data_IF_363303861355
#
_entry.id   IF_363303861355
#
_cell.length_a   1.000
_cell.length_b   1.000
_cell.length_c   1.000
_cell.angle_alpha   90.00
_cell.angle_beta   90.00
_cell.angle_gamma   90.00
#
_symmetry.space_group_name_H-M   'P 1'
#
loop_
_entity.id
_entity.type
_entity.pdbx_description
1 polymer ?
#
# COMPACT_ATOMS: atom_id res chain seq x y z
N UNK A 1 -10.63 -6.98 -14.83
CA UNK A 1 -9.34 -7.44 -14.95
C UNK A 1 -7.80 -6.43 -15.27
N UNK A 2 -7.51 -5.18 -14.38
CA UNK A 2 -6.72 -4.86 -15.00
C UNK A 2 -5.21 -4.90 -14.93
N UNK A 3 -4.27 -4.87 -16.24
CA UNK A 3 -2.90 -5.29 -15.80
C UNK A 3 -1.92 -3.83 -14.95
N UNK A 4 -0.96 -5.00 -14.17
CA UNK A 4 -0.12 -3.65 -13.86
C UNK A 4 0.93 -3.28 -14.79
N UNK A 5 0.92 -3.42 -15.93
CA UNK A 5 1.51 -2.61 -17.07
C UNK A 5 0.56 -1.54 -17.74
N UNK A 6 1.23 -0.36 -17.10
CA UNK A 6 0.66 0.52 -17.67
C UNK A 6 1.30 2.09 -17.19
N UNK A 7 0.72 3.15 -17.69
CA UNK A 7 1.38 4.77 -16.98
C UNK A 7 0.41 5.30 -16.17
N UNK A 8 -0.71 4.43 -15.51
CA UNK A 8 -1.77 5.17 -14.66
C UNK A 8 -1.33 5.17 -13.43
N UNK A 9 -1.06 5.71 -12.56
CA UNK A 9 -0.39 6.27 -11.39
C UNK A 9 -1.18 5.63 -10.36
N UNK A 10 -1.12 4.44 -9.27
CA UNK A 10 -1.74 3.93 -8.66
C UNK A 10 -2.74 4.56 -7.56
N UNK A 11 -2.73 5.76 -7.43
CA UNK A 11 -3.37 6.34 -6.90
C UNK A 11 -4.27 6.71 -7.47
N UNK A 12 -4.66 6.61 -8.80
CA UNK A 12 -5.65 7.21 -9.86
C UNK A 12 -6.39 5.80 -10.20
N UNK A 13 -5.67 5.02 -10.02
CA UNK A 13 -6.61 3.53 -10.25
C UNK A 13 -7.16 3.38 -8.86
N UNK A 14 -6.97 3.22 -7.64
CA UNK A 14 -7.68 3.26 -6.70
C UNK A 14 -8.35 3.70 -6.73
N UNK A 15 -8.47 5.57 -6.93
CA UNK A 15 -9.73 6.60 -6.84
C UNK A 15 -10.80 6.11 -8.30
N UNK A 16 -9.94 5.29 -9.33
CA UNK A 16 -11.09 4.72 -10.47
C UNK A 16 -12.05 3.77 -9.63
N UNK A 17 -11.18 3.13 -9.10
CA UNK A 17 -11.80 1.44 -8.58
C UNK A 17 -12.77 1.91 -7.11
N UNK A 18 -12.57 3.18 -6.67
CA UNK A 18 -13.36 3.13 -5.06
C UNK A 18 -14.77 2.54 -5.16
N UNK A 19 -15.50 3.60 -6.46
CA UNK A 19 -17.26 3.51 -7.02
C UNK A 19 -17.27 2.32 -6.94
N UNK A 20 -16.89 1.24 -7.54
CA UNK A 20 -16.39 -0.44 -7.61
C UNK A 20 -16.60 -1.63 -6.63
N UNK A 21 -16.20 -1.31 -5.32
CA UNK A 21 -15.76 -2.01 -4.11
C UNK A 21 -16.83 -1.82 -3.30
N UNK A 22 -17.58 -3.10 -3.31
CA UNK A 22 -18.45 -3.26 -2.28
C UNK A 22 -17.87 -2.78 -1.16
N UNK A 23 -18.87 -2.18 0.06
CA UNK A 23 -18.35 -1.57 1.27
C UNK A 23 -18.34 -2.99 2.40
N UNK A 24 -17.09 -2.98 3.31
CA UNK A 24 -16.11 -4.15 3.35
C UNK A 24 -15.29 -5.26 3.12
N UNK A 25 -14.97 -4.57 1.78
CA UNK A 25 -14.08 -5.11 0.55
C UNK A 25 -12.61 -4.88 1.18
N UNK A 26 -12.23 -5.89 1.46
CA UNK A 26 -10.74 -5.74 1.75
C UNK A 26 -9.57 -5.45 0.72
N UNK A 27 -8.74 -4.78 1.04
CA UNK A 27 -8.15 -4.21 -0.04
C UNK A 27 -6.46 -4.26 0.07
N UNK A 28 -5.46 -5.25 -0.38
CA UNK A 28 -4.34 -5.56 -0.32
C UNK A 28 -3.48 -4.96 -1.36
N UNK A 29 -3.02 -3.21 -1.21
CA UNK A 29 -2.38 -2.69 -1.93
C UNK A 29 -0.38 -2.49 -1.78
N UNK A 30 -0.20 -3.21 -2.85
CA UNK A 30 1.39 -3.64 -2.92
C UNK A 30 2.01 -2.61 -3.85
N UNK A 31 3.42 -1.95 -3.42
CA UNK A 31 3.89 -1.05 -4.13
C UNK A 31 5.21 -1.00 -3.90
N UNK A 32 6.04 -0.31 -4.73
CA UNK A 32 7.31 0.61 -4.33
C UNK A 32 7.59 1.68 -4.62
N UNK A 33 6.39 2.54 -5.06
CA UNK A 33 6.35 4.01 -4.92
C UNK A 33 6.45 4.71 -3.59
N UNK A 34 7.35 5.72 -3.59
CA UNK A 34 7.33 6.50 -2.53
C UNK A 34 6.75 7.81 -2.88
N UNK A 35 5.50 7.83 -3.42
CA UNK A 35 4.94 8.80 -3.66
C UNK A 35 3.30 9.14 -2.59
N UNK A 36 3.58 9.79 -2.09
CA UNK A 36 2.80 10.40 -0.65
C UNK A 36 1.61 10.17 -0.95
N UNK A 37 0.67 10.45 -2.28
CA UNK A 37 -0.27 10.33 -2.76
C UNK A 37 -1.04 8.99 -2.22
N UNK A 38 -0.21 7.52 -2.43
CA UNK A 38 -0.78 6.73 -2.55
C UNK A 38 -1.32 6.87 -0.62
N UNK A 39 -0.77 7.18 0.05
CA UNK A 39 -1.43 7.55 1.62
C UNK A 39 -2.58 8.09 1.91
N UNK A 40 -2.99 8.77 0.73
CA UNK A 40 -4.05 9.41 0.92
C UNK A 40 -5.15 9.02 -0.06
N UNK A 41 -4.80 7.81 -1.22
CA UNK A 41 -5.85 6.78 -1.77
C UNK A 41 -5.97 5.76 -0.91
N UNK A 42 -5.39 5.09 0.04
CA UNK A 42 -5.81 4.49 0.98
C UNK A 42 -6.64 4.47 1.70
N UNK A 43 -6.02 5.84 2.52
CA UNK A 43 -7.36 6.53 3.55
C UNK A 43 -8.35 6.51 2.51
N UNK A 44 -8.73 7.34 1.85
CA UNK A 44 -9.92 7.13 1.19
C UNK A 44 -11.16 6.37 0.96
N UNK A 45 -10.05 5.06 0.75
CA UNK A 45 -10.81 3.57 0.47
C UNK A 45 -11.11 3.09 2.12
N UNK A 46 -10.02 3.42 3.37
CA UNK A 46 -10.60 2.81 4.31
C UNK A 46 -11.76 3.91 4.80
N UNK A 47 -11.96 5.39 4.53
CA UNK A 47 -13.17 6.04 4.96
C UNK A 47 -14.26 5.56 4.31
N UNK A 48 -14.35 4.83 3.13
CA UNK A 48 -15.72 4.01 2.50
C UNK A 48 -16.02 2.89 2.92
N UNK A 49 -15.70 2.14 3.85
CA UNK A 49 -15.61 1.12 4.29
C UNK A 49 -14.97 -0.27 4.10
N UNK A 50 -13.96 0.16 3.26
CA UNK A 50 -12.85 -0.96 2.79
C UNK A 50 -11.74 -0.72 4.00
N UNK A 51 -11.45 -2.35 4.54
CA UNK A 51 -10.33 -2.37 5.26
C UNK A 51 -9.05 -2.46 4.17
N UNK A 52 -8.27 -1.85 4.64
CA UNK A 52 -7.12 -1.65 3.51
C UNK A 52 -5.33 -2.17 4.09
N UNK A 53 -4.59 -2.94 3.56
CA UNK A 53 -3.32 -2.92 4.34
C UNK A 53 -2.26 -3.01 3.30
N UNK A 54 -1.68 -2.48 3.63
CA UNK A 54 -0.43 -1.33 2.45
C UNK A 54 0.80 -2.41 2.53
N UNK A 55 1.47 -2.84 1.56
CA UNK A 55 2.53 -3.34 1.77
C UNK A 55 3.99 -2.71 1.15
N UNK A 56 4.47 -1.79 1.37
CA UNK A 56 5.40 -1.07 0.41
C UNK A 56 6.65 -2.27 0.09
N UNK A 57 7.18 -2.34 -1.14
CA UNK A 57 7.83 -3.17 -0.86
C UNK A 57 9.25 -1.48 -0.88
N UNK A 58 10.51 -2.07 -0.39
CA UNK A 58 11.36 -0.80 -0.38
C UNK A 58 12.43 -0.64 -1.57
N UNK A 59 12.31 0.25 -2.65
CA UNK A 59 12.65 0.25 -3.98
C UNK A 59 14.31 0.13 -3.88
N UNK A 60 15.04 1.33 -2.83
CA UNK A 60 16.20 0.68 -2.70
C UNK A 60 16.73 -0.93 -2.41
N UNK A 61 16.03 -1.43 -1.85
CA UNK A 61 16.36 -2.74 -1.45
C UNK A 61 16.17 -3.91 -2.92
N UNK A 62 15.56 -3.47 -3.84
CA UNK A 62 15.35 -4.09 -4.76
C UNK A 62 16.44 -3.16 -6.21
N UNK A 63 17.08 -2.46 -5.91
CA UNK A 63 18.03 -1.67 -6.78
C UNK A 63 17.67 -0.35 -7.46
N UNK A 64 15.96 -0.18 -7.22
CA UNK A 64 15.75 1.23 -7.39
C UNK A 64 16.03 2.47 -6.32
N UNK A 65 15.66 3.67 -7.00
CA UNK A 65 15.72 4.51 -5.84
C UNK A 65 14.40 4.93 -5.22
N UNK A 66 15.33 6.22 -4.59
CA UNK A 66 14.20 6.57 -3.26
C UNK A 66 14.11 5.46 -2.20
N UNK A 67 13.44 6.09 -0.89
CA UNK A 67 13.64 4.58 0.11
C UNK A 67 11.72 4.37 0.83
N UNK A 68 11.21 3.44 0.86
CA UNK A 68 10.41 2.37 1.35
C UNK A 68 9.67 3.49 3.03
N UNK A 69 10.83 3.35 3.69
CA UNK A 69 11.02 3.61 4.69
C UNK A 69 10.15 4.66 4.55
N UNK A 70 10.19 6.01 3.38
CA UNK A 70 9.48 6.71 4.01
C UNK A 70 8.11 7.35 4.00
N UNK A 71 7.12 6.03 3.33
CA UNK A 71 5.96 6.21 3.39
C UNK A 71 5.74 5.71 4.62
N UNK A 72 6.11 4.91 5.35
CA UNK A 72 5.65 4.63 6.84
C UNK A 72 4.84 5.50 7.70
N UNK A 73 5.46 6.65 8.32
CA UNK A 73 5.33 7.68 8.56
C UNK A 73 3.27 8.20 8.22
N UNK A 74 3.88 7.95 6.71
CA UNK A 74 1.84 8.68 6.61
C UNK A 74 1.07 7.67 6.19
N UNK A 75 1.86 6.20 5.81
CA UNK A 75 0.54 5.14 5.84
C UNK A 75 0.16 5.13 7.79
N UNK A 76 0.99 5.19 8.37
CA UNK A 76 0.54 4.85 9.83
C UNK A 76 -0.53 5.97 10.09
N UNK A 77 0.39 7.38 9.94
CA UNK A 77 -0.91 8.27 10.15
C UNK A 77 -2.44 8.73 9.54
N UNK A 78 -2.32 7.70 8.91
CA UNK A 78 -3.60 7.21 7.77
C UNK A 78 -3.88 5.48 8.55
N UNK A 79 -3.78 5.58 9.35
CA UNK A 79 -3.95 4.16 10.15
C UNK A 79 -4.17 3.37 9.11
N UNK A 80 -3.10 2.76 8.41
CA UNK A 80 -3.55 2.22 7.65
C UNK A 80 -2.57 1.19 7.85
N UNK A 81 -2.58 -0.48 8.25
CA UNK A 81 -1.42 -1.61 8.44
C UNK A 81 -0.51 -1.46 7.05
N UNK A 82 0.65 -1.69 7.59
CA UNK A 82 1.70 -1.35 6.43
C UNK A 82 2.50 -2.55 6.69
N UNK A 83 2.92 -3.21 6.01
CA UNK A 83 4.54 -3.91 5.93
C UNK A 83 5.31 -3.70 5.16
N UNK A 84 7.11 -3.03 5.34
CA UNK A 84 7.89 -3.20 4.49
C UNK A 84 8.96 -4.20 4.60
N UNK A 85 8.54 -4.32 3.29
CA UNK A 85 9.40 -5.90 2.07
C UNK A 85 10.63 -5.20 1.82
N UNK A 86 11.50 -5.92 1.92
CA UNK A 86 12.94 -5.79 1.58
C UNK A 86 13.38 -6.80 0.46
N UNK A 87 14.08 -6.80 -0.69
CA UNK A 87 14.69 -7.72 -1.06
C UNK A 87 15.00 -8.78 0.20
N UNK A 88 15.10 -10.25 -0.55
CA UNK A 88 15.18 -11.15 -0.19
C UNK A 88 14.69 -11.59 1.55
N UNK A 89 13.69 -10.78 2.04
CA UNK A 89 12.40 -11.07 3.25
C UNK A 89 11.92 -12.16 3.02
N UNK A 90 11.64 -13.52 3.84
CA UNK A 90 11.12 -14.59 3.85
C UNK A 90 9.54 -14.14 3.97
N UNK A 91 8.74 -14.12 3.13
CA UNK A 91 7.45 -13.35 3.32
C UNK A 91 6.32 -13.90 3.75
N UNK A 92 6.54 -15.72 4.72
CA UNK A 92 6.32 -16.52 5.51
C UNK A 92 5.79 -15.39 6.83
N UNK A 93 7.00 -15.78 7.60
CA UNK A 93 7.01 -14.71 8.79
C UNK A 93 7.02 -13.35 8.73
N UNK A 94 7.16 -12.45 7.48
CA UNK A 94 7.16 -11.24 7.43
C UNK A 94 5.39 -10.61 8.01
N UNK A 95 4.73 -11.72 7.29
CA UNK A 95 3.42 -11.19 6.53
C UNK A 95 2.45 -11.82 7.66
N UNK A 96 2.94 -12.53 8.84
CA UNK A 96 2.31 -13.19 9.71
C UNK A 96 2.64 -12.02 10.91
N UNK A 97 3.16 -11.42 10.72
CA UNK A 97 3.38 -10.69 12.23
C UNK A 97 2.11 -9.52 12.38
N UNK A 98 1.78 -8.90 13.42
CA UNK A 98 0.83 -8.40 13.35
C UNK A 98 1.06 -7.16 13.33
N UNK A 99 0.62 -6.42 12.38
CA UNK A 99 0.68 -5.01 12.18
C UNK A 99 0.16 -4.32 13.45
N UNK A 100 1.62 -3.22 14.34
CA UNK A 100 -0.03 -2.49 15.25
C UNK A 100 0.36 -1.44 14.50
N UNK A 101 -0.47 -0.88 14.81
CA UNK A 101 -1.11 0.69 14.58
C UNK A 101 -0.73 1.63 15.64
N UNK A 102 -0.32 2.17 15.76
CA UNK A 102 0.81 3.32 16.68
C UNK A 102 -0.30 4.31 16.97
#
# INVERSE_FOLDING_TARGET
VMRAEGIVPLQDLLHAEQGLLPKGTTVISISATTDPLWANATRELGRRGSRVVAIQLDPESFGGEGSGASMLPLLQMNRVPTYLIKYGDDLGPVLSQKVTLY
#
